data_IF_602890177141
#
_entry.id   IF_602890177141
#
_cell.length_a   1.000
_cell.length_b   1.000
_cell.length_c   1.000
_cell.angle_alpha   90.00
_cell.angle_beta   90.00
_cell.angle_gamma   90.00
#
_symmetry.space_group_name_H-M   'P 1'
#
loop_
_entity.id
_entity.type
_entity.pdbx_description
1 polymer ?
#
# COMPACT_ATOMS: atom_id res chain seq x y z
N UNK A 1 -3.21 28.76 13.38
CA UNK A 1 -3.72 28.36 12.09
C UNK A 1 -3.58 26.80 11.73
N UNK A 2 -4.27 26.29 11.60
CA UNK A 2 -4.21 24.79 11.02
C UNK A 2 -3.79 24.95 8.97
N UNK A 3 -3.06 24.31 8.44
CA UNK A 3 -2.71 24.38 7.47
C UNK A 3 -3.66 24.05 6.71
N UNK A 4 -4.06 25.25 5.35
CA UNK A 4 -5.08 24.99 4.34
C UNK A 4 -5.54 23.73 4.16
N UNK A 5 -5.22 22.47 4.44
CA UNK A 5 -4.79 21.04 3.84
C UNK A 5 -5.82 20.10 4.48
N UNK A 6 -5.69 20.12 5.83
CA UNK A 6 -6.54 19.21 6.57
C UNK A 6 -5.97 18.13 6.96
N UNK A 7 -6.15 16.96 7.44
CA UNK A 7 -5.78 15.44 7.19
C UNK A 7 -5.69 14.63 6.00
N UNK A 8 -4.47 14.47 5.49
CA UNK A 8 -5.11 14.12 4.19
C UNK A 8 -4.46 12.67 4.50
N UNK A 9 -5.81 11.93 4.30
CA UNK A 9 -6.08 10.48 4.30
C UNK A 9 -5.16 10.14 2.70
N UNK A 10 -4.21 9.79 2.92
CA UNK A 10 -3.46 8.96 1.70
C UNK A 10 -3.20 7.52 1.48
N UNK A 11 -3.93 6.93 0.47
CA UNK A 11 -3.58 5.48 -0.28
C UNK A 11 -2.00 5.58 0.34
N UNK A 12 -2.03 4.35 1.03
CA UNK A 12 -0.72 3.70 1.23
C UNK A 12 0.20 3.19 -0.05
N UNK A 13 -0.47 2.53 -0.82
CA UNK A 13 0.40 2.31 -2.35
C UNK A 13 0.02 3.33 -3.20
N UNK A 14 -0.51 3.90 -2.90
CA UNK A 14 -0.34 5.54 -3.71
C UNK A 14 1.13 6.80 -2.98
N UNK A 15 1.31 6.51 -1.90
CA UNK A 15 1.66 7.59 -1.27
C UNK A 15 3.24 6.60 -1.36
N UNK A 16 2.90 5.18 -0.90
CA UNK A 16 5.14 4.18 -1.72
C UNK A 16 4.67 4.42 -3.04
N UNK A 17 4.19 4.24 -4.46
CA UNK A 17 4.74 4.66 -4.81
C UNK A 17 5.68 6.17 -6.12
N UNK A 18 4.47 7.25 -4.67
CA UNK A 18 5.31 8.29 -4.87
C UNK A 18 6.70 8.35 -4.13
N UNK A 19 6.80 8.10 -3.09
CA UNK A 19 8.02 7.52 -2.80
C UNK A 19 9.21 7.07 -3.09
N UNK A 20 8.91 5.95 -3.97
CA UNK A 20 9.98 5.24 -4.79
C UNK A 20 10.00 6.11 -5.87
N UNK A 21 9.31 6.83 -6.50
CA UNK A 21 9.76 7.84 -7.56
C UNK A 21 10.49 8.32 -7.04
N UNK A 22 10.09 9.49 -6.46
CA UNK A 22 11.06 10.25 -5.73
C UNK A 22 12.52 9.90 -5.35
N UNK A 23 12.72 8.67 -4.63
CA UNK A 23 14.63 8.04 -4.06
C UNK A 23 14.54 7.78 -5.33
N UNK A 24 13.94 7.44 -6.36
CA UNK A 24 15.00 7.30 -8.09
C UNK A 24 15.56 8.17 -8.50
N UNK A 25 14.87 9.44 -8.46
CA UNK A 25 15.49 10.60 -8.99
C UNK A 25 16.86 11.16 -8.31
N UNK A 26 16.56 11.04 -6.88
CA UNK A 26 17.63 11.36 -5.65
C UNK A 26 19.28 10.56 -6.17
N UNK A 27 20.46 11.15 -6.09
CA UNK A 27 21.76 10.25 -6.31
C UNK A 27 21.79 9.31 -4.79
N UNK A 28 22.06 8.61 -5.08
CA UNK A 28 21.95 7.28 -3.89
C UNK A 28 20.67 7.19 -3.39
N UNK A 29 19.78 7.64 -3.72
CA UNK A 29 18.26 7.64 -2.82
C UNK A 29 17.71 6.22 -2.99
N UNK A 30 18.49 5.09 -3.58
CA UNK A 30 18.35 3.53 -3.39
C UNK A 30 19.24 3.55 -2.37
N UNK A 31 20.53 3.42 -1.80
CA UNK A 31 21.38 3.09 -1.18
C UNK A 31 20.86 3.40 0.09
N UNK A 32 19.59 4.45 0.52
CA UNK A 32 19.21 4.27 1.83
C UNK A 32 18.50 3.21 2.30
N UNK A 33 17.75 2.63 0.92
CA UNK A 33 17.01 1.36 1.42
C UNK A 33 17.49 -0.01 1.96
N UNK A 34 17.27 -0.82 2.62
CA UNK A 34 17.79 -2.04 2.97
C UNK A 34 17.51 -3.26 1.71
N UNK A 35 18.64 -3.62 1.44
CA UNK A 35 18.89 -4.37 0.16
C UNK A 35 17.75 -5.60 0.42
N UNK A 36 18.03 -5.99 1.74
CA UNK A 36 16.98 -7.60 1.89
C UNK A 36 15.88 -7.57 1.88
N UNK A 37 15.38 -5.97 2.85
CA UNK A 37 13.86 -5.98 2.88
C UNK A 37 13.10 -5.77 1.09
N UNK A 38 13.90 -5.05 -0.04
CA UNK A 38 13.88 -4.86 -1.07
C UNK A 38 14.12 -6.54 -2.14
N UNK A 39 14.72 -7.01 -1.63
CA UNK A 39 14.42 -8.56 -2.21
C UNK A 39 13.86 -9.00 -1.88
N UNK A 40 13.13 -9.12 -0.71
CA UNK A 40 12.44 -9.75 -0.22
C UNK A 40 10.74 -9.44 -0.82
N UNK A 41 10.13 -8.08 -0.76
CA UNK A 41 9.23 -7.75 -1.59
C UNK A 41 9.34 -7.89 -3.17
N UNK A 42 10.47 -8.17 -3.77
CA UNK A 42 10.70 -8.28 -5.18
C UNK A 42 10.15 -9.85 -5.37
N UNK A 43 10.60 -10.71 -4.42
CA UNK A 43 10.00 -12.01 -4.64
C UNK A 43 8.86 -12.22 -3.84
N UNK A 44 8.18 -11.48 -3.26
CA UNK A 44 6.92 -11.54 -2.83
C UNK A 44 5.60 -11.05 -3.72
N UNK A 45 6.51 -9.79 -4.75
CA UNK A 45 5.64 -9.50 -5.44
C UNK A 45 5.76 -10.72 -6.99
N UNK A 46 6.68 -10.93 -7.09
CA UNK A 46 6.53 -12.12 -8.11
C UNK A 46 5.83 -13.24 -8.01
N UNK A 47 5.88 -13.61 -6.38
CA UNK A 47 5.11 -14.72 -6.15
C UNK A 47 3.57 -14.39 -6.44
N UNK A 48 3.40 -13.16 -6.10
CA UNK A 48 2.21 -12.96 -6.46
C UNK A 48 1.47 -12.59 -7.45
N UNK A 49 2.54 -12.72 -8.58
CA UNK A 49 1.87 -12.33 -9.86
C UNK A 49 1.52 -13.99 -10.73
N UNK A 50 2.18 -15.18 -10.24
CA UNK A 50 2.40 -16.53 -10.57
C UNK A 50 0.36 -16.81 -9.70
N UNK A 51 0.67 -16.69 -8.55
CA UNK A 51 -0.98 -17.16 -7.85
C UNK A 51 -1.93 -16.48 -8.78
N UNK A 52 -2.25 -14.90 -9.31
CA UNK A 52 -2.72 -14.51 -10.46
C UNK A 52 -3.02 -15.06 -11.32
N UNK A 53 -1.92 -15.88 -11.80
CA UNK A 53 -2.24 -16.13 -12.96
C UNK A 53 -2.83 -17.96 -13.61
N UNK A 54 -3.19 -18.55 -11.69
CA UNK A 54 -3.84 -19.46 -11.53
C UNK A 54 -2.75 -20.75 -11.14
N UNK A 55 -1.60 -20.46 -11.49
CA UNK A 55 -0.40 -21.34 -10.62
C UNK A 55 -0.65 -21.37 -8.92
N UNK A 56 -0.68 -22.56 -8.94
CA UNK A 56 -1.05 -22.62 -7.23
C UNK A 56 0.76 -21.84 -6.26
N UNK A 57 0.37 -21.16 -5.42
CA UNK A 57 1.11 -20.53 -4.48
C UNK A 57 1.88 -21.55 -3.59
N UNK A 58 3.03 -22.17 -4.15
CA UNK A 58 3.94 -22.70 -3.17
C UNK A 58 4.65 -22.03 -2.13
N UNK A 59 4.18 -20.92 -1.60
CA UNK A 59 4.06 -20.14 -0.11
C UNK A 59 3.45 -20.39 1.09
N UNK A 60 1.99 -21.20 0.32
CA UNK A 60 0.98 -21.35 1.84
C UNK A 60 0.14 -20.19 1.95
N UNK A 61 1.03 -19.06 1.18
CA UNK A 61 0.30 -17.24 1.30
C UNK A 61 -0.82 -16.94 0.63
N UNK A 62 -2.44 -17.12 0.90
CA UNK A 62 -3.25 -16.71 0.39
C UNK A 62 -3.97 -15.51 -0.35
N UNK A 63 -3.31 -15.40 -1.68
CA UNK A 63 -3.21 -13.88 -2.11
C UNK A 63 -4.78 -13.64 -2.26
N UNK A 64 -5.40 -13.03 -2.22
CA UNK A 64 -6.52 -12.45 -2.75
C UNK A 64 -6.35 -10.93 -3.77
N UNK A 65 -6.84 -11.00 -5.32
CA UNK A 65 -6.95 -10.03 -5.88
C UNK A 65 -8.45 -8.98 -5.56
N UNK A 66 -8.34 -7.85 -5.21
CA UNK A 66 -9.11 -7.11 -4.70
C UNK A 66 -9.28 -6.47 -5.68
N UNK A 67 -10.50 -6.17 -6.63
CA UNK A 67 -10.75 -5.19 -7.69
C UNK A 67 -10.60 -3.70 -7.68
N UNK A 68 -11.00 -3.15 -6.45
CA UNK A 68 -10.80 -2.00 -6.07
C UNK A 68 -10.48 -1.94 -4.33
N UNK A 69 -9.59 -0.45 -4.32
CA UNK A 69 -9.30 -0.09 -2.59
C UNK A 69 -10.63 1.05 -2.78
N UNK A 70 -11.63 0.58 -2.76
CA UNK A 70 -12.57 1.77 -2.02
C UNK A 70 -12.61 2.47 -0.96
N UNK A 71 -12.18 3.40 -0.56
CA UNK A 71 -12.29 4.21 0.64
C UNK A 71 -13.84 4.20 0.86
N UNK A 72 -13.71 2.89 2.18
CA UNK A 72 -15.39 3.02 3.21
C UNK A 72 -14.99 4.12 3.83
N UNK A 73 -15.31 5.36 3.76
CA UNK A 73 -15.84 6.36 4.89
C UNK A 73 -16.86 5.71 5.72
N UNK A 74 -16.60 4.53 6.46
CA UNK A 74 -17.44 4.42 7.47
C UNK A 74 -17.91 5.34 8.16
N UNK A 75 -18.87 6.09 7.77
CA UNK A 75 -20.05 7.55 8.55
C UNK A 75 -20.50 6.49 9.89
N UNK A 76 -19.60 6.12 10.47
CA UNK A 76 -20.31 5.83 12.37
C UNK A 76 -21.07 7.03 12.32
N UNK A 77 -22.38 6.33 12.09
CA UNK A 77 -23.70 7.28 12.76
C UNK A 77 -23.79 7.08 13.87
N UNK A 78 -23.13 7.90 14.45
CA UNK A 78 -23.56 7.71 15.96
C UNK A 78 -25.30 8.38 16.48
N UNK A 79 -26.11 7.47 16.44
CA UNK A 79 -27.33 8.03 16.67
C UNK A 79 -27.55 7.51 18.23
N UNK A 80 -27.26 8.89 18.74
CA UNK A 80 -27.21 8.71 20.26
C UNK A 80 -28.29 10.00 20.75
N UNK A 81 -29.51 10.09 20.74
CA UNK A 81 -30.81 10.61 21.34
C UNK A 81 -30.66 11.02 22.80
N UNK A 82 -30.57 11.63 23.23
CA UNK A 82 -31.69 12.70 24.32
C UNK A 82 -32.54 13.77 24.84
N UNK A 83 -33.64 13.37 24.67
CA UNK A 83 -34.47 14.40 24.93
C UNK A 83 -34.70 15.95 25.19
#
# INVERSE_FOLDING_TARGET
MAHPGGPLTTNKAAALAKFLERKLQQPDGLDSLNPDLVNLAVKNAKETIKASKGEASTSGRVVRHVPSFEDSSEVSNQDDGEQ
#
